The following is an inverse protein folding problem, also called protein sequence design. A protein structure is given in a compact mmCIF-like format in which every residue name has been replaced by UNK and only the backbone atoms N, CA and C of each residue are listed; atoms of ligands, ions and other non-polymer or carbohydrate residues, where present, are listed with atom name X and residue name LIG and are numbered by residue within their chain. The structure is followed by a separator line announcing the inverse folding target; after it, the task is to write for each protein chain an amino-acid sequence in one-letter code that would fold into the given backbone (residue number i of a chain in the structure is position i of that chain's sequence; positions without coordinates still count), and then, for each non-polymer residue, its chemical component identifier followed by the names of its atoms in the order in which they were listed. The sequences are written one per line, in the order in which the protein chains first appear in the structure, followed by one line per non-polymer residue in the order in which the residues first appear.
data_IF_169089759947
#
_entry.id   IF_169089759947
#
_cell.length_a   1.000
_cell.length_b   1.000
_cell.length_c   1.000
_cell.angle_alpha   90.00
_cell.angle_beta   90.00
_cell.angle_gamma   90.00
#
_symmetry.space_group_name_H-M   'P 1'
#
loop_
_entity.id
_entity.type
_entity.pdbx_description
1 polymer ?
#
# COMPACT_ATOMS: atom_id res chain seq x y z
N UNK A 1 -29.86 4.51 -8.56
CA UNK A 1 -29.33 6.14 -8.66
C UNK A 1 -27.50 5.73 -8.92
N UNK A 2 -27.49 5.35 -9.51
CA UNK A 2 -25.85 4.79 -9.74
C UNK A 2 -25.17 6.17 -9.83
N UNK A 3 -24.33 6.46 -8.98
CA UNK A 3 -23.39 7.29 -9.01
C UNK A 3 -21.98 7.15 -9.93
N UNK A 4 -22.11 7.71 -10.78
CA UNK A 4 -21.04 7.87 -11.71
C UNK A 4 -19.81 8.67 -11.47
N UNK A 5 -18.85 7.51 -10.40
CA UNK A 5 -17.26 8.15 -10.77
C UNK A 5 -16.65 8.79 -11.66
N UNK A 6 -16.43 9.93 -11.68
CA UNK A 6 -15.25 10.78 -12.79
C UNK A 6 -14.27 10.50 -12.43
N UNK A 7 -14.02 10.12 -13.64
CA UNK A 7 -11.79 9.65 -13.66
C UNK A 7 -11.93 10.57 -14.00
N UNK A 8 -10.18 11.47 -14.14
CA UNK A 8 -9.77 11.68 -14.26
C UNK A 8 -8.69 11.32 -14.87
N UNK A 9 -9.00 11.33 -16.34
CA UNK A 9 -8.08 10.56 -17.46
C UNK A 9 -6.94 11.56 -17.67
N UNK A 10 -5.59 11.90 -17.05
CA UNK A 10 -4.66 12.88 -17.45
C UNK A 10 -4.18 12.00 -18.83
N UNK A 11 -4.16 13.35 -19.36
CA UNK A 11 -3.44 12.59 -21.04
C UNK A 11 -2.01 13.05 -20.19
N UNK A 12 -1.18 11.68 -20.98
CA UNK A 12 -0.16 11.45 -20.77
C UNK A 12 1.24 12.36 -21.43
N UNK A 13 1.47 13.30 -20.99
CA UNK A 13 3.20 13.86 -21.33
C UNK A 13 4.06 12.46 -21.43
N UNK A 14 4.22 11.92 -22.33
CA UNK A 14 5.27 11.35 -22.48
C UNK A 14 6.72 11.45 -22.07
N UNK A 15 7.41 10.96 -20.59
CA UNK A 15 8.37 10.99 -20.44
C UNK A 15 9.39 10.01 -21.34
N UNK A 16 10.41 9.46 -21.69
CA UNK A 16 11.16 8.98 -22.18
C UNK A 16 11.16 7.78 -21.63
N UNK A 17 11.39 7.37 -20.09
CA UNK A 17 11.50 6.60 -19.31
C UNK A 17 10.69 6.28 -18.38
N UNK A 18 9.43 4.94 -19.20
CA UNK A 18 8.42 4.61 -18.41
C UNK A 18 8.58 3.37 -17.64
N UNK A 19 9.08 3.08 -16.50
CA UNK A 19 8.82 2.36 -15.61
C UNK A 19 8.14 1.29 -15.89
N UNK A 20 8.32 0.34 -16.11
CA UNK A 20 7.36 -0.56 -16.46
C UNK A 20 8.14 -2.13 -15.58
N UNK A 21 7.50 -3.43 -15.36
CA UNK A 21 7.91 -4.26 -14.94
C UNK A 21 7.91 -5.55 -15.80
N UNK A 22 8.75 -6.45 -15.84
CA UNK A 22 9.14 -7.47 -17.28
C UNK A 22 8.30 -8.43 -16.89
N UNK A 23 8.40 -8.65 -17.95
CA UNK A 23 7.25 -10.31 -18.04
C UNK A 23 7.52 -10.87 -16.67
N UNK A 24 8.42 -11.81 -16.81
CA UNK A 24 9.59 -12.36 -15.32
C UNK A 24 8.23 -11.88 -14.21
N UNK A 25 8.27 -10.91 -13.88
CA UNK A 25 8.12 -10.05 -12.49
C UNK A 25 6.54 -9.73 -12.71
N UNK A 26 5.79 -9.68 -13.67
CA UNK A 26 4.20 -10.30 -13.92
C UNK A 26 3.84 -11.48 -13.65
N UNK A 27 4.99 -12.51 -14.09
CA UNK A 27 4.56 -13.92 -14.29
C UNK A 27 4.74 -14.03 -12.61
N UNK A 28 5.85 -13.42 -11.70
CA UNK A 28 6.03 -13.70 -10.39
C UNK A 28 4.92 -13.60 -9.53
N UNK A 29 3.97 -12.17 -9.78
CA UNK A 29 2.82 -11.59 -9.51
C UNK A 29 1.68 -12.34 -9.37
N UNK A 30 1.38 -12.54 -10.64
CA UNK A 30 0.17 -13.90 -11.09
C UNK A 30 0.67 -15.20 -10.34
N UNK A 31 1.75 -15.59 -9.72
CA UNK A 31 2.30 -17.17 -9.31
C UNK A 31 1.78 -17.40 -7.47
N UNK A 32 3.04 -15.78 -7.05
CA UNK A 32 3.04 -15.65 -5.74
C UNK A 32 2.01 -14.57 -5.39
N UNK A 33 1.43 -13.71 -5.47
CA UNK A 33 0.88 -12.61 -5.58
C UNK A 33 1.73 -11.45 -4.57
N UNK A 34 2.89 -11.39 -5.21
CA UNK A 34 3.43 -10.08 -5.02
C UNK A 34 4.81 -10.36 -5.85
N UNK A 35 4.92 -8.70 -6.02
CA UNK A 35 6.19 -8.38 -6.73
C UNK A 35 7.05 -7.40 -6.28
N UNK A 36 8.73 -7.61 -5.83
CA UNK A 36 9.12 -6.18 -5.53
C UNK A 36 9.98 -5.89 -6.93
N UNK A 37 9.52 -4.61 -7.31
CA UNK A 37 10.22 -3.89 -8.49
C UNK A 37 11.84 -3.45 -8.32
N UNK A 38 12.62 -3.49 -9.41
CA UNK A 38 14.21 -2.44 -8.88
C UNK A 38 14.15 -1.28 -8.72
N UNK A 39 12.80 -0.79 -9.10
CA UNK A 39 12.41 0.81 -8.89
C UNK A 39 12.46 1.24 -7.79
N UNK A 40 13.02 2.58 -7.78
CA UNK A 40 13.57 3.02 -6.45
C UNK A 40 12.59 4.73 -6.81
N UNK A 41 12.43 4.78 -5.05
CA UNK A 41 11.48 6.44 -5.20
C UNK A 41 12.86 7.46 -5.36
N UNK A 42 13.13 8.53 -6.08
CA UNK A 42 13.82 9.45 -6.16
C UNK A 42 13.72 9.62 -4.19
N UNK A 43 15.20 9.92 -3.68
CA UNK A 43 15.52 10.01 -2.54
C UNK A 43 15.14 11.46 -1.98
N UNK A 44 14.79 12.51 -2.33
CA UNK A 44 13.91 13.74 -2.25
C UNK A 44 12.59 13.30 -1.71
N UNK A 45 11.78 12.37 -2.95
CA UNK A 45 10.38 12.07 -2.41
C UNK A 45 10.46 11.17 -1.17
N UNK A 46 11.56 10.39 -1.12
CA UNK A 46 11.28 9.96 0.16
C UNK A 46 11.47 10.77 1.43
N UNK A 47 12.24 11.98 1.25
CA UNK A 47 12.36 12.69 2.32
C UNK A 47 11.40 13.55 2.49
N UNK A 48 10.56 14.20 1.30
CA UNK A 48 9.15 14.98 1.20
C UNK A 48 7.86 14.37 2.20
N UNK A 49 8.27 12.92 1.48
CA UNK A 49 7.18 11.81 2.68
C UNK A 49 7.08 11.54 4.05
N UNK A 50 8.59 11.40 4.39
CA UNK A 50 8.83 11.62 5.96
C UNK A 50 8.70 13.00 6.29
N UNK A 51 9.15 13.87 5.99
CA UNK A 51 8.83 15.29 6.31
C UNK A 51 7.28 15.66 6.52
N UNK A 52 6.01 15.07 5.59
CA UNK A 52 4.83 15.17 5.69
C UNK A 52 4.46 14.52 6.94
N UNK A 53 4.99 13.21 7.19
CA UNK A 53 4.79 12.12 7.97
C UNK A 53 5.10 13.12 9.94
N UNK A 54 5.91 13.50 9.70
CA UNK A 54 6.50 14.32 10.90
C UNK A 54 5.65 15.55 11.49
N UNK A 55 5.26 16.20 10.43
CA UNK A 55 3.70 17.47 10.43
C UNK A 55 3.09 16.65 10.84
N UNK A 56 2.64 15.53 10.42
CA UNK A 56 1.36 14.43 10.65
C UNK A 56 1.23 13.92 12.03
N UNK A 57 2.28 13.56 12.29
CA UNK A 57 2.48 13.12 13.74
C UNK A 57 2.42 14.10 14.79
N UNK A 58 3.06 15.05 14.68
CA UNK A 58 3.02 16.56 15.61
C UNK A 58 1.48 16.79 15.68
N UNK A 59 0.95 17.11 14.39
CA UNK A 59 -0.69 17.48 15.26
C UNK A 59 -1.31 16.05 15.42
N UNK A 60 -1.04 15.01 15.35
CA UNK A 60 -1.81 13.69 15.71
C UNK A 60 -0.68 12.57 15.71
N UNK A 61 -0.54 12.56 17.26
CA UNK A 61 0.58 11.84 18.13
C UNK A 61 -0.11 10.29 18.13
N UNK A 62 -1.24 10.58 18.24
CA UNK A 62 -1.45 9.11 18.32
C UNK A 62 -1.60 8.35 17.12
N UNK A 63 -1.69 8.60 15.99
CA UNK A 63 -1.13 7.90 14.72
C UNK A 63 0.51 7.66 14.25
N UNK A 64 1.28 7.73 15.41
CA UNK A 64 2.97 7.53 15.60
C UNK A 64 3.29 6.45 15.43
N UNK A 65 2.20 5.25 15.68
CA UNK A 65 2.27 4.00 15.29
C UNK A 65 1.77 3.34 13.83
N UNK A 66 0.73 4.07 13.79
CA UNK A 66 -0.65 2.90 12.53
C UNK A 66 -1.25 4.83 12.32
N UNK A 67 -1.68 5.38 10.76
CA UNK A 67 -2.34 5.90 10.28
C UNK A 67 -3.50 5.15 9.49
N UNK A 68 -4.45 5.15 9.45
CA UNK A 68 -5.46 4.26 8.93
C UNK A 68 -5.74 5.14 7.81
N UNK A 69 -6.43 5.56 6.58
CA UNK A 69 -6.71 6.67 5.86
C UNK A 69 -6.54 8.21 6.00
N UNK A 70 -5.41 8.05 5.47
CA UNK A 70 -4.14 8.70 5.75
C UNK A 70 -5.11 10.21 5.18
N UNK A 71 -5.72 9.90 3.90
CA UNK A 71 -5.92 11.15 3.23
C UNK A 71 -7.18 12.17 3.94
N UNK A 72 -7.67 11.65 4.69
CA UNK A 72 -8.82 12.08 5.65
C UNK A 72 -7.63 13.55 6.48
N UNK A 73 -6.79 13.03 6.65
CA UNK A 73 -5.72 13.47 7.94
C UNK A 73 -5.42 14.29 7.16
N UNK A 74 -4.61 14.53 5.56
CA UNK A 74 -3.78 15.51 4.89
C UNK A 74 -3.61 15.12 3.61
N UNK A 75 -4.22 15.66 2.44
CA UNK A 75 -4.64 15.29 1.17
C UNK A 75 -3.24 15.77 0.74
N UNK A 76 -2.03 16.00 1.15
CA UNK A 76 -1.01 16.35 0.17
C UNK A 76 -0.29 14.77 -0.14
N UNK A 77 -0.39 13.69 1.11
CA UNK A 77 -0.31 12.51 0.53
C UNK A 77 -0.78 12.12 -0.86
N UNK A 78 -1.91 12.47 -1.49
CA UNK A 78 -2.51 12.05 -2.79
C UNK A 78 -1.08 12.20 -3.90
N UNK A 79 -0.68 13.40 -3.51
CA UNK A 79 0.84 13.37 -4.65
C UNK A 79 2.07 12.70 -4.59
N UNK A 80 2.14 12.00 -3.89
CA UNK A 80 3.25 10.46 -3.44
C UNK A 80 2.07 9.65 -4.57
N UNK A 81 0.49 8.93 -3.55
CA UNK A 81 0.09 8.49 -4.58
C UNK A 81 -0.04 8.13 -6.08
N UNK A 82 0.57 9.35 -6.65
CA UNK A 82 -0.39 9.61 -7.67
C UNK A 82 1.27 9.50 -8.87
N UNK A 83 2.59 9.02 -7.77
CA UNK A 83 3.32 8.75 -8.75
C UNK A 83 3.14 7.64 -10.50
N UNK A 84 3.75 8.77 -11.40
CA UNK A 84 3.56 8.29 -12.90
C UNK A 84 3.96 6.51 -12.76
N UNK A 85 5.15 6.43 -12.38
CA UNK A 85 5.85 4.92 -12.73
C UNK A 85 5.35 4.09 -11.91
N UNK A 86 4.82 4.51 -10.71
CA UNK A 86 4.02 3.51 -9.54
C UNK A 86 2.62 3.09 -10.08
N UNK A 87 1.74 3.72 -10.99
CA UNK A 87 0.48 3.81 -11.35
C UNK A 87 0.92 2.83 -12.77
N UNK A 88 2.05 3.19 -13.59
CA UNK A 88 2.05 2.70 -14.79
C UNK A 88 2.73 0.99 -14.14
N UNK A 89 3.32 0.43 -13.34
CA UNK A 89 3.56 -0.81 -12.83
C UNK A 89 1.99 -1.27 -12.29
N UNK A 90 1.52 -0.86 -11.30
CA UNK A 90 -0.17 -1.41 -10.91
C UNK A 90 -0.78 -1.47 -12.14
N UNK A 91 -1.08 -0.66 -13.20
CA UNK A 91 -1.68 -0.62 -14.55
C UNK A 91 -1.83 -1.74 -15.24
N UNK A 92 0.01 -2.47 -15.41
CA UNK A 92 0.10 -3.65 -16.06
C UNK A 92 -0.39 -5.08 -15.30
N UNK A 93 -0.74 -4.52 -13.89
CA UNK A 93 -0.98 -5.65 -12.64
C UNK A 93 -2.77 -5.58 -12.75
N UNK A 94 -3.35 -5.05 -12.70
CA UNK A 94 -4.99 -4.78 -12.52
C UNK A 94 -5.13 -4.05 -13.21
N UNK A 95 -4.82 -3.30 -14.79
CA UNK A 95 -5.07 -2.68 -15.82
C UNK A 95 -5.46 -1.30 -15.59
N UNK A 96 -6.03 -0.32 -16.43
CA UNK A 96 -5.51 1.01 -16.95
C UNK A 96 -6.41 2.07 -15.87
N UNK A 97 -7.51 1.16 -15.41
CA UNK A 97 -8.64 2.04 -14.48
C UNK A 97 -8.47 2.09 -13.19
N UNK A 98 -7.62 2.86 -12.93
CA UNK A 98 -7.24 2.57 -11.07
C UNK A 98 -7.92 3.67 -10.59
N UNK A 99 -8.50 3.03 -9.23
CA UNK A 99 -9.25 4.49 -8.20
C UNK A 99 -8.54 3.55 -6.54
N UNK A 100 -8.03 4.77 -6.21
CA UNK A 100 -7.22 4.59 -4.98
C UNK A 100 -8.19 4.61 -3.87
N UNK A 101 -8.43 3.18 -3.72
CA UNK A 101 -8.83 3.01 -2.41
C UNK A 101 -8.68 3.58 -0.80
N UNK A 102 -7.31 3.51 -0.62
CA UNK A 102 -7.54 3.74 0.83
C UNK A 102 -5.33 3.95 0.65
N UNK A 103 -5.23 4.91 1.65
CA UNK A 103 -3.75 4.67 1.99
C UNK A 103 -3.47 5.17 3.42
N UNK A 104 -2.48 4.40 3.81
CA UNK A 104 -1.74 4.59 5.50
C UNK A 104 -0.40 4.61 5.51
N UNK A 105 -0.44 4.23 7.11
CA UNK A 105 0.47 4.51 7.58
C UNK A 105 1.19 3.44 8.47
N UNK A 106 2.32 2.80 8.18
CA UNK A 106 2.92 1.44 9.47
C UNK A 106 3.84 2.12 9.80
N UNK A 107 4.23 3.02 10.77
CA UNK A 107 5.33 3.30 11.35
C UNK A 107 5.91 2.72 12.39
N UNK A 108 5.90 1.76 13.14
CA UNK A 108 6.79 0.89 13.91
C UNK A 108 7.55 1.76 14.98
N UNK A 109 7.01 2.48 15.64
CA UNK A 109 8.30 2.79 16.67
C UNK A 109 9.02 1.85 17.46
N UNK A 110 10.19 2.18 17.44
CA UNK A 110 11.12 1.38 17.85
C UNK A 110 11.11 0.89 19.22
N UNK A 111 11.27 -0.58 19.84
CA UNK A 111 10.44 -0.94 20.93
C UNK A 111 9.09 -1.37 21.35
N UNK A 112 8.38 -0.39 20.69
CA UNK A 112 7.03 0.16 20.95
C UNK A 112 5.89 -0.30 19.88
N UNK A 113 6.28 -0.32 18.78
CA UNK A 113 5.48 -0.17 17.74
C UNK A 113 5.15 -1.80 17.95
N UNK A 114 3.66 -1.60 17.38
CA UNK A 114 2.61 -2.78 17.69
C UNK A 114 2.92 -3.84 16.05
N UNK A 115 2.62 -5.12 16.88
CA UNK A 115 2.59 -5.90 15.42
C UNK A 115 1.65 -6.17 14.90
N UNK A 116 2.27 -6.15 13.68
CA UNK A 116 0.48 -6.08 12.44
C UNK A 116 0.34 -8.01 12.57
N UNK A 117 -1.06 -8.85 12.27
CA UNK A 117 -1.18 -9.87 12.35
C UNK A 117 -1.05 -10.00 11.25
N UNK A 118 -1.12 -11.80 10.96
CA UNK A 118 -1.52 -12.54 9.99
C UNK A 118 -2.74 -11.66 9.72
N UNK A 119 -2.84 -11.35 8.06
CA UNK A 119 -4.65 -11.00 7.29
C UNK A 119 -4.41 -11.20 5.90
N UNK A 120 -5.52 -10.97 5.15
CA UNK A 120 -5.67 -10.58 4.15
C UNK A 120 -6.70 -9.80 4.36
N UNK A 121 -5.84 -8.17 3.23
CA UNK A 121 -6.36 -7.22 2.86
C UNK A 121 -7.70 -6.80 2.71
N UNK A 122 -8.70 -8.16 1.70
CA UNK A 122 -9.81 -8.52 1.32
C UNK A 122 -11.02 -8.62 2.47
N UNK A 123 -10.36 -9.26 3.63
CA UNK A 123 -11.29 -8.79 4.60
C UNK A 123 -11.77 -7.74 5.22
N UNK A 124 -10.85 -7.13 5.51
CA UNK A 124 -11.19 -5.38 5.65
C UNK A 124 -12.05 -4.36 4.80
N UNK A 125 -12.12 -4.97 3.24
CA UNK A 125 -12.69 -4.36 2.55
C UNK A 125 -13.91 -4.49 1.64
N UNK A 126 -14.79 -4.10 1.78
CA UNK A 126 -16.00 -4.19 0.98
C UNK A 126 -15.91 -3.71 -0.50
N UNK A 127 -14.77 -4.15 -0.93
CA UNK A 127 -14.68 -4.30 -2.15
C UNK A 127 -15.10 -5.42 -3.24
N UNK A 128 -15.94 -5.64 -4.15
CA UNK A 128 -15.92 -6.91 -4.82
C UNK A 128 -16.42 -6.55 -6.66
N UNK A 129 -15.62 -7.69 -7.29
CA UNK A 129 -14.82 -8.15 -6.96
C UNK A 129 -13.57 -8.13 -6.29
N UNK A 130 -12.72 -8.78 -5.52
CA UNK A 130 -11.19 -8.68 -5.09
C UNK A 130 -9.96 -8.32 -5.72
N UNK A 131 -10.81 -7.30 -6.73
CA UNK A 131 -9.84 -6.81 -7.44
C UNK A 131 -8.49 -5.97 -7.42
N UNK A 132 -7.78 -5.78 -6.59
CA UNK A 132 -7.21 -4.63 -5.74
C UNK A 132 -5.70 -5.55 -5.80
N UNK A 133 -4.75 -4.04 -6.06
CA UNK A 133 -3.76 -4.20 -5.51
C UNK A 133 -2.83 -3.13 -4.93
N UNK A 134 -2.27 -3.76 -3.31
CA UNK A 134 -1.67 -2.83 -2.61
C UNK A 134 0.12 -2.21 -3.26
N UNK A 135 -0.01 -1.61 -2.58
CA UNK A 135 1.79 -0.95 -3.21
C UNK A 135 2.14 -0.42 -1.71
N UNK A 136 3.45 -0.86 -1.83
CA UNK A 136 4.31 -0.90 -0.33
C UNK A 136 4.93 0.05 -0.42
N UNK A 137 5.63 1.07 0.46
CA UNK A 137 6.95 1.90 0.04
C UNK A 137 7.04 1.81 1.10
N UNK A 138 8.52 1.54 1.54
CA UNK A 138 9.38 1.49 2.41
C UNK A 138 10.15 3.00 2.25
N UNK A 139 10.33 3.33 3.56
CA UNK A 139 10.83 5.08 3.75
C UNK A 139 12.25 4.53 4.29
N UNK A 140 12.47 3.44 5.45
CA UNK A 140 13.54 3.25 5.84
C UNK A 140 13.91 1.72 5.38
N UNK A 141 14.92 1.11 6.00
CA UNK A 141 15.46 0.32 5.70
C UNK A 141 14.48 -1.10 6.46
N UNK A 142 14.02 -1.80 5.73
CA UNK A 142 12.74 -3.01 6.18
C UNK A 142 13.27 -4.56 6.43
N UNK A 143 13.64 -4.60 7.72
CA UNK A 143 14.57 -5.59 7.63
C UNK A 143 13.27 -6.92 8.93
N UNK A 144 13.78 -8.36 8.71
CA UNK A 144 13.40 -8.96 9.86
C UNK A 144 12.87 -8.99 10.79
N UNK A 145 14.17 -7.91 11.69
CA UNK A 145 14.82 -7.32 12.87
C UNK A 145 14.24 -6.37 13.07
N UNK A 146 13.51 -5.58 12.21
CA UNK A 146 12.83 -4.35 12.58
C UNK A 146 11.38 -4.43 12.20
N UNK A 147 10.49 -5.83 11.36
CA UNK A 147 9.12 -5.66 11.43
C UNK A 147 9.05 -5.60 9.70
N UNK A 148 9.87 -6.13 9.07
CA UNK A 148 9.32 -6.58 6.96
C UNK A 148 7.95 -6.45 7.49
N UNK A 149 7.68 -6.25 6.12
CA UNK A 149 6.19 -7.23 5.68
C UNK A 149 6.76 -8.30 5.18
N UNK A 150 5.50 -9.39 5.34
CA UNK A 150 5.45 -10.92 4.94
C UNK A 150 5.14 -11.34 4.34
N UNK A 151 4.90 -12.27 3.57
CA UNK A 151 4.31 -12.96 2.51
C UNK A 151 3.41 -14.00 2.64
N UNK A 152 2.71 -14.64 2.47
CA UNK A 152 2.23 -16.19 2.08
C UNK A 152 2.33 -16.06 0.86
N UNK A 153 3.01 -16.84 0.11
CA UNK A 153 3.11 -16.89 -1.10
C UNK A 153 1.83 -17.97 -1.82
N UNK A 154 1.43 -17.44 -2.96
CA UNK A 154 0.13 -17.86 -3.61
C UNK A 154 -0.94 -17.77 -2.96
N UNK A 155 -1.23 -17.34 -1.68
CA UNK A 155 -2.74 -17.99 -0.51
C UNK A 155 -3.43 -17.04 -1.99
N UNK A 156 -3.15 -16.27 -2.30
CA UNK A 156 -4.60 -15.46 -3.40
C UNK A 156 -5.19 -15.95 -4.18
N UNK A 157 -4.37 -17.25 -4.66
CA UNK A 157 -5.06 -18.02 -5.91
C UNK A 157 -5.68 -18.72 -5.43
N UNK A 158 -6.42 -19.08 -4.62
CA UNK A 158 -7.82 -20.05 -4.20
C UNK A 158 -8.84 -18.49 -4.45
N UNK A 159 -8.86 -17.45 -4.62
CA UNK A 159 -9.55 -16.50 -4.95
C UNK A 159 -10.86 -16.41 -3.48
N UNK A 160 -10.09 -16.82 -2.47
CA UNK A 160 -11.29 -17.04 -1.05
C UNK A 160 -10.76 -16.49 0.03
N UNK A 161 -11.46 -16.08 0.80
CA UNK A 161 -10.22 -15.38 2.00
C UNK A 161 -10.42 -16.51 3.01
N UNK A 162 -9.50 -16.40 3.81
CA UNK A 162 -9.60 -17.51 4.36
C UNK A 162 -10.07 -16.42 5.91
N UNK A 163 -10.44 -17.71 6.87
CA UNK A 163 -11.48 -17.31 8.23
C UNK A 163 -10.79 -16.13 8.89
N UNK A 164 -10.98 -15.62 9.75
CA UNK A 164 -10.85 -14.68 10.35
C UNK A 164 -11.05 -14.36 11.63
N UNK A 165 -10.23 -14.45 12.61
CA UNK A 165 -10.78 -13.83 14.12
C UNK A 165 -10.63 -12.72 14.53
N UNK A 166 -11.66 -12.50 15.32
CA UNK A 166 -11.29 -10.93 16.27
C UNK A 166 -10.03 -11.35 17.48
N UNK A 167 -9.31 -10.27 17.27
CA UNK A 167 -8.51 -10.37 18.23
C UNK A 167 -7.58 -9.43 18.64
N UNK A 168 -8.58 -8.83 20.25
CA UNK A 168 -8.56 -7.98 21.15
C UNK A 168 -7.05 -7.40 21.79
N UNK A 169 -6.04 -8.33 21.62
CA UNK A 169 -5.15 -8.51 22.22
C UNK A 169 -4.15 -7.11 22.01
N UNK A 170 -3.65 -6.61 23.20
CA UNK A 170 -3.08 -5.29 23.52
C UNK A 170 -1.62 -5.50 22.33
N UNK A 171 -1.37 -4.44 22.06
CA UNK A 171 0.11 -4.65 21.10
C UNK A 171 -0.62 -4.95 19.55
N UNK A 172 -1.41 -5.59 19.23
CA UNK A 172 -1.68 -5.33 17.74
C UNK A 172 -2.08 -4.23 16.66
N UNK A 173 -1.69 -3.67 15.89
CA UNK A 173 -2.08 -2.55 14.52
C UNK A 173 -3.14 -3.05 14.30
N UNK A 174 -3.79 -4.07 14.12
CA UNK A 174 -5.04 -4.79 13.53
C UNK A 174 -5.71 -5.70 14.04
N UNK A 175 -7.09 -5.50 14.57
CA UNK A 175 -8.00 -6.20 15.11
C UNK A 175 -8.19 -7.80 14.66
N UNK A 176 -8.06 -8.22 13.78
CA UNK A 176 -8.56 -9.35 12.46
C UNK A 176 -6.91 -10.25 12.55
N UNK A 177 -7.00 -11.33 12.39
CA UNK A 177 -5.86 -12.21 11.74
C UNK A 177 -6.38 -13.82 11.58
#
# INVERSE_FOLDING_TARGET
MSKQLTFLTRGRNASTDTVVLTESQINHYNEYGYVIPEYRLPSEQVEAIKAQYSRLIEAHPEFSDYCPALLIHDTGFLNFARNDAILDMVAQLIGPNIALWNSSFFAKPAKVGSKTPWHQDGEYWPIRPLATCSVWIALDDATPENGCLRFLPGTHRSKELAEHHYNDASGLALPLE
#
